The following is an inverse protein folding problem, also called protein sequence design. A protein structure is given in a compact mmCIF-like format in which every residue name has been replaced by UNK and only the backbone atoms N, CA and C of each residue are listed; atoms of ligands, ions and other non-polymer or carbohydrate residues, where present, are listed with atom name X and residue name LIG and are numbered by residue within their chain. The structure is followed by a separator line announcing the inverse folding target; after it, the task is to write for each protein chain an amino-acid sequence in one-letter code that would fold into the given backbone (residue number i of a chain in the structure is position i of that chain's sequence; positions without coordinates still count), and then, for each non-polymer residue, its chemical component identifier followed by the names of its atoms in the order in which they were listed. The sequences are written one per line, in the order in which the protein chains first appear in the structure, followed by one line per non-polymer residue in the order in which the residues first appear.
data_IF_376996551076
#
_entry.id   IF_376996551076
#
_cell.length_a   1.000
_cell.length_b   1.000
_cell.length_c   1.000
_cell.angle_alpha   90.00
_cell.angle_beta   90.00
_cell.angle_gamma   90.00
#
_symmetry.space_group_name_H-M   'P 1'
#
loop_
_entity.id
_entity.type
_entity.pdbx_description
1 polymer ?
#
# COMPACT_ATOMS: atom_id res chain seq x y z
N UNK A 1 6.29 32.59 -11.28
CA UNK A 1 7.54 31.88 -10.33
C UNK A 1 8.12 31.05 -10.64
N UNK A 2 9.29 30.87 -10.36
CA UNK A 2 11.00 30.21 -11.06
C UNK A 2 10.30 28.92 -10.06
N UNK A 3 10.17 28.01 -10.27
CA UNK A 3 10.27 26.60 -10.35
C UNK A 3 11.89 26.88 -9.52
N UNK A 4 12.21 26.72 -8.17
CA UNK A 4 13.71 26.72 -7.80
C UNK A 4 13.69 24.75 -8.16
N UNK A 5 14.33 24.56 -8.76
CA UNK A 5 15.34 22.63 -9.01
C UNK A 5 15.42 22.43 -7.77
N UNK A 6 14.81 21.98 -7.06
CA UNK A 6 15.22 21.09 -6.30
C UNK A 6 16.18 20.50 -6.17
N UNK A 7 17.49 20.38 -5.43
CA UNK A 7 18.76 19.53 -5.29
C UNK A 7 17.86 18.07 -5.68
N UNK A 8 18.54 17.30 -6.41
CA UNK A 8 18.48 15.48 -6.17
C UNK A 8 18.63 15.26 -4.96
N UNK A 9 17.72 14.71 -4.26
CA UNK A 9 18.04 14.30 -2.83
C UNK A 9 18.55 12.81 -2.82
N UNK A 10 19.35 13.19 -2.19
CA UNK A 10 21.08 12.09 -1.76
C UNK A 10 20.13 10.72 -1.41
N UNK A 11 19.69 9.56 -1.90
CA UNK A 11 19.48 8.20 -1.61
C UNK A 11 20.29 7.84 -0.43
N UNK A 12 19.46 7.44 0.88
CA UNK A 12 20.75 6.92 1.83
C UNK A 12 21.33 5.76 1.42
N UNK A 13 22.43 5.22 2.31
CA UNK A 13 22.89 3.98 1.09
C UNK A 13 22.17 2.50 1.78
N UNK A 14 21.79 2.97 3.04
CA UNK A 14 20.73 1.84 3.67
C UNK A 14 19.37 1.66 2.19
N UNK A 15 18.71 2.50 2.12
CA UNK A 15 17.58 2.90 1.28
C UNK A 15 17.99 1.88 -0.28
N UNK A 16 19.21 2.27 -0.91
CA UNK A 16 19.95 1.82 -2.15
C UNK A 16 20.16 0.34 -1.85
N UNK A 17 20.50 -0.23 -0.81
CA UNK A 17 20.07 -1.51 -0.55
C UNK A 17 19.13 -2.23 0.09
N UNK A 18 18.02 -1.98 0.74
CA UNK A 18 16.80 -2.09 0.44
C UNK A 18 15.75 -2.21 -1.03
N UNK A 19 16.45 -1.22 -1.53
CA UNK A 19 15.58 -1.19 -3.17
C UNK A 19 16.43 -2.06 -4.37
N UNK A 20 17.59 -2.62 -3.80
CA UNK A 20 18.16 -3.67 -4.72
C UNK A 20 17.93 -4.92 -4.18
N UNK A 21 17.75 -5.26 -3.11
CA UNK A 21 17.11 -6.30 -2.30
C UNK A 21 15.53 -6.33 -2.90
N UNK A 22 14.89 -5.84 -2.56
CA UNK A 22 13.65 -5.08 -3.42
C UNK A 22 13.53 -5.77 -5.08
N UNK A 23 14.40 -5.12 -5.93
CA UNK A 23 14.55 -5.71 -7.53
C UNK A 23 14.41 -7.03 -7.56
N UNK A 24 15.55 -7.55 -6.42
CA UNK A 24 15.64 -9.29 -6.87
C UNK A 24 14.92 -10.37 -6.19
N UNK A 25 14.13 -10.01 -4.69
CA UNK A 25 13.12 -10.36 -4.43
C UNK A 25 11.50 -10.09 -4.47
N UNK A 26 11.70 -9.32 -5.14
CA UNK A 26 9.43 -8.10 -5.22
C UNK A 26 10.15 -7.61 -6.62
N UNK A 27 10.58 -8.44 -7.79
CA UNK A 27 10.61 -7.57 -9.07
C UNK A 27 9.01 -7.47 -9.49
N UNK A 28 8.19 -7.70 -9.21
CA UNK A 28 6.98 -7.22 -9.57
C UNK A 28 6.59 -5.82 -9.23
N UNK A 29 6.83 -5.90 -7.44
CA UNK A 29 7.02 -4.77 -6.86
C UNK A 29 7.41 -3.50 -7.92
N UNK A 30 8.67 -4.00 -7.58
CA UNK A 30 9.98 -2.86 -8.17
C UNK A 30 9.48 -2.56 -9.35
N UNK A 31 8.92 -3.93 -10.60
CA UNK A 31 8.36 -2.59 -11.75
C UNK A 31 6.98 -2.07 -11.76
N UNK A 32 6.44 -2.49 -10.94
CA UNK A 32 5.21 -1.54 -11.02
C UNK A 32 5.43 -0.04 -9.90
N UNK A 33 6.55 -0.11 -8.95
CA UNK A 33 7.12 1.11 -8.55
C UNK A 33 7.45 1.94 -9.97
N UNK A 34 8.60 1.48 -10.40
CA UNK A 34 9.09 2.00 -11.51
C UNK A 34 8.24 2.40 -12.53
N UNK A 35 6.83 2.33 -13.03
CA UNK A 35 5.97 2.94 -13.63
C UNK A 35 5.65 4.53 -13.35
N UNK A 36 5.21 4.11 -12.05
CA UNK A 36 4.67 4.94 -11.34
C UNK A 36 5.88 6.12 -11.22
N UNK A 37 7.41 6.48 -10.60
CA UNK A 37 8.74 7.05 -10.12
C UNK A 37 9.24 7.00 -11.56
N UNK A 38 9.50 7.84 -12.57
CA UNK A 38 10.74 7.32 -13.15
C UNK A 38 11.78 8.14 -12.64
N UNK A 39 13.03 7.70 -12.99
CA UNK A 39 14.10 7.84 -12.26
C UNK A 39 15.18 9.44 -12.45
N UNK A 40 14.10 9.93 -13.27
CA UNK A 40 14.72 11.24 -13.75
C UNK A 40 13.37 12.39 -13.64
N UNK A 41 12.56 11.71 -12.96
CA UNK A 41 11.00 12.89 -12.46
C UNK A 41 10.43 12.31 -11.50
N UNK A 42 11.52 12.53 -10.23
CA UNK A 42 10.65 11.91 -9.09
C UNK A 42 9.43 12.73 -8.25
N UNK A 43 8.60 13.03 -9.82
CA UNK A 43 6.79 13.79 -9.18
C UNK A 43 6.69 12.64 -8.49
N UNK A 44 5.44 13.17 -7.58
CA UNK A 44 4.77 12.14 -6.74
C UNK A 44 3.62 11.73 -7.50
N UNK A 45 3.68 10.52 -7.42
CA UNK A 45 2.54 9.87 -7.74
C UNK A 45 1.09 10.10 -7.59
N UNK A 46 0.07 10.00 -8.10
CA UNK A 46 -1.43 10.07 -7.97
C UNK A 46 -1.73 8.86 -7.34
N UNK A 47 -2.57 8.36 -5.92
CA UNK A 47 -3.52 7.90 -5.90
C UNK A 47 -4.55 8.08 -4.86
N UNK A 48 -5.68 7.51 -4.98
CA UNK A 48 -6.74 7.72 -4.68
C UNK A 48 -7.50 6.59 -3.57
N UNK A 49 -8.28 7.46 -2.45
CA UNK A 49 -8.55 6.33 -1.67
C UNK A 49 -10.51 6.51 -1.83
N UNK A 50 -11.04 5.90 -2.15
CA UNK A 50 -12.22 5.70 -2.33
C UNK A 50 -13.07 5.05 -0.98
N UNK A 51 -13.89 6.07 -0.46
CA UNK A 51 -14.56 5.84 0.69
C UNK A 51 -15.87 6.59 0.61
N UNK A 52 -16.38 6.27 2.08
CA UNK A 52 -17.79 7.03 2.29
C UNK A 52 -17.78 8.38 2.81
N UNK A 53 -18.39 9.44 2.55
CA UNK A 53 -18.68 10.54 2.89
C UNK A 53 -18.04 11.11 4.40
N UNK A 54 -18.60 9.72 5.38
CA UNK A 54 -18.62 9.94 6.74
C UNK A 54 -17.18 9.67 6.66
N UNK A 55 -16.57 8.57 6.37
CA UNK A 55 -15.17 7.89 6.86
C UNK A 55 -14.25 9.13 6.01
N UNK A 56 -14.19 9.73 4.82
CA UNK A 56 -13.44 10.88 4.48
C UNK A 56 -13.23 12.42 5.55
N UNK A 57 -14.73 12.56 5.97
CA UNK A 57 -14.51 13.64 6.61
C UNK A 57 -13.69 13.45 8.10
N UNK A 58 -13.96 12.28 8.77
CA UNK A 58 -12.78 11.43 10.02
C UNK A 58 -11.74 11.97 9.49
N UNK A 59 -11.17 11.04 8.04
CA UNK A 59 -9.82 11.09 7.62
C UNK A 59 -9.14 12.53 7.76
N UNK A 60 -10.12 13.33 6.70
CA UNK A 60 -9.83 15.05 7.55
C UNK A 60 -9.78 15.72 8.48
N UNK A 61 -10.50 16.04 9.05
CA UNK A 61 -10.69 15.95 10.30
C UNK A 61 -9.81 15.62 11.24
N UNK A 62 -8.73 14.61 10.98
CA UNK A 62 -8.30 13.81 12.31
C UNK A 62 -6.61 14.22 11.39
N UNK A 63 -6.71 14.44 10.28
CA UNK A 63 -5.08 14.29 9.30
C UNK A 63 -5.18 12.56 10.00
N UNK A 64 -5.76 11.84 9.74
CA UNK A 64 -5.10 10.15 9.54
C UNK A 64 -5.70 9.42 8.37
N UNK A 65 -4.92 8.37 8.27
CA UNK A 65 -5.39 7.76 7.19
C UNK A 65 -5.75 5.95 7.92
N UNK A 66 -6.80 5.34 8.13
CA UNK A 66 -7.80 4.56 8.83
C UNK A 66 -6.98 3.08 8.14
N UNK A 67 -6.28 2.58 9.05
CA UNK A 67 -5.87 1.60 8.56
C UNK A 67 -6.43 -0.12 9.16
N UNK A 68 -7.40 -1.25 8.57
CA UNK A 68 -8.32 -1.90 9.37
C UNK A 68 -7.65 -3.03 9.61
N UNK A 69 -8.10 -3.79 9.95
CA UNK A 69 -7.77 -5.51 10.26
C UNK A 69 -8.41 -5.92 9.16
N UNK A 70 -7.42 -7.07 8.43
CA UNK A 70 -7.94 -7.19 7.09
C UNK A 70 -8.85 -8.35 7.70
N UNK A 71 -9.00 -9.20 8.94
CA UNK A 71 -10.85 -10.16 9.60
C UNK A 71 -11.61 -9.40 9.17
N UNK A 72 -11.52 -7.82 9.35
CA UNK A 72 -12.73 -7.44 9.36
C UNK A 72 -13.24 -6.16 7.95
N UNK A 73 -12.36 -6.75 6.89
CA UNK A 73 -12.81 -6.78 5.65
C UNK A 73 -13.02 -7.35 4.34
N UNK A 74 -14.06 -7.12 3.63
CA UNK A 74 -14.33 -8.49 2.73
C UNK A 74 -12.67 -9.26 1.88
N UNK A 75 -12.11 -8.00 1.96
CA UNK A 75 -10.17 -9.05 1.31
C UNK A 75 -9.55 -10.11 2.56
N UNK A 76 -10.52 -10.19 3.56
CA UNK A 76 -10.36 -11.20 4.57
C UNK A 76 -9.86 -13.20 3.61
N UNK A 77 -11.30 -13.11 2.56
CA UNK A 77 -10.55 -14.04 1.55
C UNK A 77 -9.57 -14.13 1.00
N UNK A 78 -9.11 -12.95 1.08
CA UNK A 78 -7.53 -12.96 -0.58
C UNK A 78 -6.87 -13.27 0.26
N UNK A 79 -5.90 -12.46 1.41
CA UNK A 79 -5.12 -13.35 2.28
C UNK A 79 -5.22 -14.77 2.20
N UNK A 80 -6.47 -15.49 2.65
CA UNK A 80 -5.99 -16.54 2.44
C UNK A 80 -6.02 -17.29 0.91
N UNK A 81 -6.50 -16.58 -0.35
CA UNK A 81 -6.54 -16.86 -1.31
C UNK A 81 -4.66 -16.88 -1.69
N UNK A 82 -4.17 -15.51 -1.47
CA UNK A 82 -2.79 -15.57 -1.61
C UNK A 82 -1.84 -16.55 -1.19
N UNK A 83 -2.26 -16.93 0.80
CA UNK A 83 -2.09 -18.28 1.31
C UNK A 83 -1.72 -19.43 0.39
N UNK A 84 -2.75 -19.66 0.13
CA UNK A 84 -3.18 -21.17 -0.34
C UNK A 84 -2.07 -20.44 -2.08
N UNK A 85 -2.05 -19.72 -3.10
CA UNK A 85 -1.61 -20.07 -4.29
C UNK A 85 0.36 -19.78 -3.73
N UNK A 86 0.57 -19.22 -2.76
CA UNK A 86 2.01 -19.62 -2.24
C UNK A 86 2.64 -20.98 -1.86
N UNK A 87 1.45 -21.82 -1.00
CA UNK A 87 1.61 -22.91 -0.34
C UNK A 87 1.24 -24.47 -1.67
N UNK A 88 0.96 -23.90 -2.75
CA UNK A 88 0.56 -24.55 -3.54
C UNK A 88 2.37 -24.62 -4.14
N UNK A 89 2.87 -23.47 -4.40
CA UNK A 89 4.01 -23.35 -4.96
C UNK A 89 5.45 -24.10 -3.53
N UNK A 90 4.99 -23.92 -2.81
CA UNK A 90 6.46 -24.58 -1.75
C UNK A 90 5.65 -25.81 -1.35
N UNK A 91 4.80 -26.59 -1.02
CA UNK A 91 4.48 -27.65 -0.94
C UNK A 91 4.64 -28.91 -2.02
N UNK A 92 4.76 -28.18 -2.89
CA UNK A 92 5.49 -28.85 -4.78
C UNK A 92 7.13 -29.02 -4.05
N UNK A 93 7.68 -30.60 -3.90
CA UNK A 93 9.22 -30.34 -3.22
C UNK A 93 10.12 -30.06 -4.55
N UNK A 94 9.82 -30.51 -5.81
CA UNK A 94 10.84 -29.90 -6.93
C UNK A 94 10.81 -28.65 -7.01
N UNK A 95 9.90 -27.68 -6.86
CA UNK A 95 9.91 -26.73 -6.73
C UNK A 95 10.43 -25.47 -5.74
N UNK A 96 10.04 -26.03 -4.26
CA UNK A 96 10.72 -25.85 -3.03
C UNK A 96 12.19 -25.67 -3.32
N UNK A 97 12.73 -27.04 -3.49
CA UNK A 97 14.21 -27.56 -3.83
C UNK A 97 14.71 -26.58 -4.58
N UNK A 98 14.08 -26.11 -5.46
CA UNK A 98 14.55 -25.05 -6.41
C UNK A 98 15.06 -23.93 -5.87
N UNK A 99 14.13 -22.99 -5.43
CA UNK A 99 14.33 -22.28 -4.43
C UNK A 99 15.44 -22.03 -3.78
N UNK A 100 15.10 -23.21 -2.54
CA UNK A 100 16.32 -23.45 -1.56
C UNK A 100 17.22 -23.40 -2.07
N UNK A 101 18.33 -24.38 -3.50
CA UNK A 101 18.54 -24.22 -3.62
C UNK A 101 20.05 -23.23 -4.06
N UNK A 102 19.06 -22.04 -4.79
CA UNK A 102 19.38 -20.82 -5.45
C UNK A 102 19.86 -19.72 -4.27
N UNK A 103 18.98 -19.72 -3.26
CA UNK A 103 19.33 -19.31 -2.04
C UNK A 103 20.39 -19.83 -1.06
N UNK A 104 20.06 -20.89 -1.38
CA UNK A 104 21.19 -21.72 0.31
C UNK A 104 22.73 -21.75 -0.54
N UNK A 105 23.00 -21.68 -2.03
CA UNK A 105 23.80 -21.26 -2.70
C UNK A 105 24.60 -19.87 -2.41
N UNK A 106 23.97 -19.20 -1.72
CA UNK A 106 24.59 -17.73 -1.61
C UNK A 106 24.42 -17.64 0.49
N UNK A 107 23.51 -18.12 0.84
CA UNK A 107 23.65 -18.09 2.67
C UNK A 107 22.84 -19.59 2.73
N UNK A 108 23.74 -20.61 3.25
CA UNK A 108 23.18 -21.69 3.82
C UNK A 108 22.23 -21.63 4.76
N UNK A 109 20.82 -22.53 4.66
CA UNK A 109 19.81 -22.77 5.23
C UNK A 109 18.77 -21.12 5.52
N UNK A 110 19.37 -20.02 4.90
CA UNK A 110 18.80 -18.76 5.20
C UNK A 110 16.76 -19.59 4.51
N UNK A 111 17.07 -20.02 3.06
CA UNK A 111 15.89 -20.71 2.64
C UNK A 111 14.62 -20.88 3.65
N UNK A 112 15.22 -22.07 4.30
CA UNK A 112 14.57 -23.05 5.13
C UNK A 112 14.06 -21.51 6.49
N UNK A 113 14.95 -21.14 6.76
CA UNK A 113 15.23 -20.13 8.08
C UNK A 113 13.68 -18.92 7.91
N UNK A 114 13.46 -18.33 6.91
CA UNK A 114 12.67 -18.03 6.52
C UNK A 114 11.35 -18.85 6.01
N UNK A 115 11.31 -19.62 5.51
CA UNK A 115 9.95 -20.56 5.61
C UNK A 115 9.47 -20.59 6.76
N UNK A 116 10.13 -21.15 7.78
CA UNK A 116 10.20 -21.49 9.21
C UNK A 116 9.90 -19.84 9.71
N UNK A 117 10.45 -19.08 9.98
CA UNK A 117 9.86 -17.92 10.24
C UNK A 117 8.30 -17.69 9.82
N UNK A 118 8.12 -17.71 8.41
CA UNK A 118 7.03 -17.14 8.26
C UNK A 118 5.55 -18.39 8.71
N UNK A 119 6.15 -19.03 9.16
CA UNK A 119 5.11 -20.82 8.87
C UNK A 119 4.45 -20.08 9.97
N UNK A 120 5.81 -19.42 11.31
CA UNK A 120 5.68 -19.29 13.18
C UNK A 120 4.77 -18.33 13.16
N UNK A 121 4.96 -17.30 12.11
CA UNK A 121 4.16 -16.05 12.02
C UNK A 121 2.28 -16.00 11.34
N UNK A 122 2.34 -16.89 11.04
CA UNK A 122 0.89 -17.00 10.04
C UNK A 122 -0.27 -16.78 11.15
N UNK A 123 -0.23 -17.19 12.06
CA UNK A 123 -1.35 -16.93 12.82
C UNK A 123 -1.44 -15.44 12.89
N UNK A 124 -0.56 -14.89 13.56
CA UNK A 124 -0.74 -13.35 13.31
C UNK A 124 -0.29 -12.55 12.38
N UNK A 125 0.10 -13.25 10.84
CA UNK A 125 -0.40 -12.54 10.17
C UNK A 125 -1.85 -12.75 9.67
N UNK A 126 -2.49 -13.71 10.04
CA UNK A 126 -3.80 -13.41 9.83
C UNK A 126 -4.84 -12.71 10.49
N UNK A 127 -4.07 -12.36 11.77
CA UNK A 127 -5.26 -11.31 12.90
C UNK A 127 -4.71 -10.25 12.64
N UNK A 128 -3.38 -10.04 12.64
CA UNK A 128 -3.16 -8.81 13.65
C UNK A 128 -2.17 -7.82 12.11
N UNK A 129 -3.11 -8.41 11.15
CA UNK A 129 -2.35 -7.18 9.99
C UNK A 129 -3.60 -6.09 9.58
N UNK A 130 -2.95 -5.18 9.50
CA UNK A 130 -3.56 -3.65 9.15
C UNK A 130 -3.36 -3.07 8.16
N UNK A 131 -4.48 -3.06 7.00
CA UNK A 131 -4.19 -1.99 5.57
C UNK A 131 -4.91 -0.92 5.56
N UNK A 132 -4.20 -0.26 4.87
CA UNK A 132 -5.18 0.95 4.04
C UNK A 132 -5.38 0.85 2.40
N UNK A 133 -6.17 0.34 1.85
CA UNK A 133 -6.23 0.36 0.23
C UNK A 133 -6.21 1.75 -0.46
N UNK A 134 -5.15 1.48 -1.56
CA UNK A 134 -5.23 2.68 -2.17
C UNK A 134 -5.25 2.58 -3.30
N UNK A 135 -5.83 3.05 -4.45
CA UNK A 135 -5.62 2.70 -5.78
C UNK A 135 -4.79 3.76 -6.61
N UNK A 136 -3.70 3.81 -7.86
CA UNK A 136 -3.49 4.06 -8.42
C UNK A 136 -4.34 5.33 -8.97
N UNK A 137 -4.17 6.61 -9.16
CA UNK A 137 -4.96 7.46 -9.69
C UNK A 137 -4.35 8.01 -11.06
N UNK A 138 -5.28 8.03 -12.15
CA UNK A 138 -4.93 8.40 -13.89
C UNK A 138 -5.32 9.69 -14.00
N UNK A 139 -5.03 11.13 -14.32
CA UNK A 139 -5.42 12.41 -14.43
C UNK A 139 -5.96 12.32 -16.27
N UNK A 140 -5.37 11.18 -17.00
CA UNK A 140 -5.45 11.50 -18.20
C UNK A 140 -7.19 10.46 -18.40
N UNK A 141 -6.83 9.76 -17.45
CA UNK A 141 -8.69 8.99 -18.04
C UNK A 141 -9.71 9.11 -16.76
N UNK A 142 -9.02 9.04 -15.58
CA UNK A 142 -10.14 9.02 -14.56
C UNK A 142 -10.15 10.84 -14.47
N UNK A 143 -9.37 11.76 -14.27
CA UNK A 143 -9.47 13.02 -14.32
C UNK A 143 -10.55 13.47 -13.25
N UNK A 144 -11.53 14.45 -13.29
CA UNK A 144 -12.46 14.11 -12.00
C UNK A 144 -13.50 13.50 -11.97
N UNK A 145 -13.77 12.13 -12.67
CA UNK A 145 -14.79 11.33 -12.50
C UNK A 145 -14.43 10.29 -11.60
N UNK A 146 -13.16 9.99 -11.56
CA UNK A 146 -12.63 8.73 -10.74
C UNK A 146 -13.01 7.24 -11.63
N UNK A 147 -13.05 6.23 -11.19
CA UNK A 147 -12.60 5.15 -11.52
C UNK A 147 -14.68 5.03 -11.69
N UNK A 148 -15.42 3.92 -12.71
CA UNK A 148 -16.37 4.10 -12.63
C UNK A 148 -16.67 2.29 -11.86
N UNK A 149 -15.80 1.81 -12.11
CA UNK A 149 -15.94 0.60 -11.60
C UNK A 149 -15.68 0.11 -9.71
N UNK A 150 -15.03 1.14 -9.25
CA UNK A 150 -15.32 1.75 -7.70
C UNK A 150 -15.91 2.43 -7.19
N UNK A 151 -16.79 2.84 -8.11
CA UNK A 151 -17.91 3.77 -7.42
C UNK A 151 -18.55 2.58 -7.34
N UNK A 152 -19.16 1.74 -8.25
CA UNK A 152 -20.00 0.57 -8.68
C UNK A 152 -19.59 -0.43 -7.33
N UNK A 153 -18.47 -0.84 -6.93
CA UNK A 153 -17.81 -2.26 -5.95
C UNK A 153 -18.03 -1.91 -4.44
N UNK A 154 -17.71 -0.26 -4.49
CA UNK A 154 -18.42 -0.10 -3.03
C UNK A 154 -19.54 0.76 -3.18
N UNK A 155 -20.54 0.34 -3.95
CA UNK A 155 -21.96 0.88 -3.96
C UNK A 155 -22.45 0.36 -2.44
N UNK A 156 -23.75 1.27 -2.28
CA UNK A 156 -24.66 1.29 -1.11
C UNK A 156 -25.71 2.40 -0.81
N UNK A 157 -26.19 2.62 0.23
CA UNK A 157 -26.95 3.69 0.71
C UNK A 157 -26.33 4.40 0.99
N UNK A 158 -25.04 4.80 1.19
CA UNK A 158 -24.42 5.70 1.54
C UNK A 158 -23.41 6.37 0.54
N UNK A 159 -23.30 7.85 0.54
CA UNK A 159 -22.98 8.83 -0.02
C UNK A 159 -21.07 8.02 -0.03
N UNK A 160 -19.88 8.23 -1.11
CA UNK A 160 -19.08 8.12 -1.83
C UNK A 160 -18.24 9.47 -2.43
N UNK A 161 -17.29 9.40 -1.81
CA UNK A 161 -16.19 10.35 -2.36
C UNK A 161 -14.82 9.50 -2.46
N UNK A 162 -14.19 10.20 -3.19
CA UNK A 162 -12.40 9.77 -3.61
C UNK A 162 -11.22 11.11 -3.01
N UNK A 163 -10.71 10.64 -2.00
CA UNK A 163 -9.41 11.41 -1.43
C UNK A 163 -8.33 11.38 -2.31
N UNK A 164 -7.70 12.19 -3.39
CA UNK A 164 -6.76 12.42 -4.61
C UNK A 164 -5.99 12.65 -3.25
N UNK A 165 -4.84 12.06 -3.69
CA UNK A 165 -3.42 12.48 -3.15
C UNK A 165 -2.30 12.19 -3.40
N UNK A 166 -0.83 12.85 -3.71
CA UNK A 166 0.31 12.57 -4.14
C UNK A 166 1.02 11.92 -3.44
N UNK A 167 1.56 10.92 -3.59
CA UNK A 167 2.47 10.02 -2.45
C UNK A 167 4.09 10.18 -3.21
N UNK A 168 4.88 10.84 -2.24
CA UNK A 168 6.00 11.03 -2.91
C UNK A 168 6.60 9.68 -2.70
N UNK A 169 7.81 9.32 -3.96
CA UNK A 169 8.44 8.59 -3.80
C UNK A 169 9.05 7.87 -2.68
N UNK A 170 9.71 8.85 -2.13
CA UNK A 170 10.35 8.81 -0.78
C UNK A 170 10.37 9.97 0.35
N UNK A 171 9.49 9.57 1.32
CA UNK A 171 9.04 10.21 2.53
C UNK A 171 9.90 10.47 4.01
N UNK A 172 10.77 9.05 3.99
CA UNK A 172 11.19 8.50 4.85
C UNK A 172 10.02 7.91 6.27
N UNK A 173 8.49 7.97 5.68
CA UNK A 173 7.78 7.89 6.69
C UNK A 173 7.41 6.16 6.83
N UNK A 174 7.45 5.56 5.84
CA UNK A 174 7.02 3.92 5.82
C UNK A 174 8.79 3.61 6.26
N UNK A 175 9.68 3.77 6.75
CA UNK A 175 10.82 3.57 7.74
C UNK A 175 10.43 4.13 9.07
N UNK A 176 10.14 5.20 9.35
CA UNK A 176 9.72 5.85 11.02
C UNK A 176 7.91 5.32 11.33
N UNK A 177 6.87 5.12 10.45
CA UNK A 177 6.13 4.04 10.51
C UNK A 177 5.88 2.48 11.25
N UNK A 178 7.15 2.05 10.19
CA UNK A 178 7.15 0.17 10.28
C UNK A 178 6.23 0.00 9.52
N UNK A 179 5.41 0.52 8.28
CA UNK A 179 4.65 0.30 7.59
C UNK A 179 5.27 -0.22 6.20
N UNK A 180 4.57 -1.21 5.05
CA UNK A 180 4.91 -1.49 3.98
C UNK A 180 4.19 -0.98 3.19
N UNK A 181 4.39 -0.44 2.06
CA UNK A 181 3.64 0.15 0.86
C UNK A 181 4.06 -1.10 -0.66
N UNK A 182 3.15 -1.25 -0.94
CA UNK A 182 3.25 -2.51 -2.36
C UNK A 182 2.19 -2.19 -2.92
N UNK A 183 2.28 -2.57 -4.47
CA UNK A 183 1.37 -2.42 -5.56
C UNK A 183 0.62 -4.62 -5.03
N UNK A 184 -0.83 -4.34 -5.27
CA UNK A 184 -1.06 -5.86 -5.22
C UNK A 184 -1.12 -6.24 -6.77
N UNK A 185 -0.73 -7.37 -6.75
CA UNK A 185 -0.46 -8.32 -7.72
C UNK A 185 -1.92 -9.30 -8.10
N UNK A 186 -2.24 -9.19 -8.86
CA UNK A 186 -3.33 -9.68 -9.90
C UNK A 186 -3.12 -11.04 -10.52
N UNK A 187 -2.74 -12.21 -9.91
CA UNK A 187 -2.12 -13.11 -10.27
C UNK A 187 -2.76 -14.32 -10.75
N UNK A 188 -2.43 -15.28 -11.81
CA UNK A 188 -3.24 -16.55 -11.85
C UNK A 188 -1.96 -17.34 -11.29
N UNK A 189 -2.50 -18.96 -10.98
CA UNK A 189 -1.56 -19.62 -10.05
C UNK A 189 -0.36 -19.98 -11.25
N UNK A 190 -0.04 -19.62 -12.26
CA UNK A 190 1.07 -19.99 -13.12
C UNK A 190 1.86 -18.65 -13.34
N UNK A 191 1.14 -17.38 -13.02
CA UNK A 191 1.84 -16.19 -12.84
C UNK A 191 2.57 -15.55 -11.70
N UNK A 192 1.79 -16.56 -10.50
CA UNK A 192 2.60 -16.94 -9.10
C UNK A 192 4.13 -17.67 -9.09
N UNK A 193 3.80 -18.92 -10.16
CA UNK A 193 4.96 -19.29 -10.46
C UNK A 193 5.87 -18.82 -11.00
N UNK A 194 5.65 -18.33 -11.89
CA UNK A 194 6.48 -17.32 -12.63
C UNK A 194 7.33 -16.43 -12.36
N UNK A 195 6.47 -15.72 -11.33
CA UNK A 195 6.97 -14.62 -10.59
C UNK A 195 8.30 -15.43 -9.89
N UNK A 196 7.87 -16.47 -8.87
CA UNK A 196 8.74 -17.10 -7.51
C UNK A 196 10.20 -17.35 -8.81
N UNK A 197 9.66 -18.19 -9.72
CA UNK A 197 11.16 -18.25 -10.96
C UNK A 197 11.55 -17.12 -11.35
N UNK A 198 11.13 -15.75 -11.37
CA UNK A 198 11.75 -14.54 -11.64
C UNK A 198 12.67 -14.31 -10.33
N UNK A 199 12.05 -14.46 -9.57
CA UNK A 199 12.88 -14.41 -7.93
C UNK A 199 14.47 -14.90 -8.24
N UNK A 200 13.94 -16.83 -8.34
CA UNK A 200 15.29 -17.62 -8.54
C UNK A 200 16.17 -16.93 -9.26
N UNK A 201 15.59 -16.66 -10.61
CA UNK A 201 16.79 -16.49 -11.62
C UNK A 201 17.60 -14.95 -11.16
N UNK A 202 16.68 -14.41 -10.29
CA UNK A 202 17.29 -12.74 -10.21
C UNK A 202 18.71 -12.99 -8.94
N UNK A 203 18.09 -13.93 -8.29
CA UNK A 203 19.24 -14.80 -7.13
C UNK A 203 20.37 -14.82 -8.01
N UNK A 204 20.15 -16.05 -9.00
CA UNK A 204 21.35 -16.90 -9.58
C UNK A 204 22.43 -15.49 -10.32
N UNK A 205 21.26 -14.42 -11.39
CA UNK A 205 21.81 -13.36 -11.79
C UNK A 205 22.19 -12.19 -11.04
N UNK A 206 22.20 -12.16 -9.32
CA UNK A 206 23.25 -11.27 -8.49
C UNK A 206 23.32 -12.34 -7.52
N UNK A 207 24.35 -13.32 -7.44
CA UNK A 207 24.31 -13.95 -6.57
C UNK A 207 25.89 -13.46 -5.51
N UNK A 208 26.48 -12.98 -6.20
CA UNK A 208 27.63 -12.33 -5.33
C UNK A 208 26.87 -10.88 -4.19
N UNK A 209 26.10 -10.21 -4.88
CA UNK A 209 26.00 -9.04 -4.11
C UNK A 209 25.49 -10.26 -3.47
N UNK A 210 24.44 -10.62 -3.01
CA UNK A 210 23.27 -11.33 -2.19
C UNK A 210 24.22 -11.71 -0.91
N UNK A 211 25.79 -12.68 -1.79
CA UNK A 211 26.54 -13.20 -0.61
C UNK A 211 27.06 -12.21 -0.03
N UNK A 212 27.42 -10.87 -0.54
CA UNK A 212 28.28 -9.51 0.25
C UNK A 212 27.13 -9.28 1.24
N UNK A 213 25.87 -9.36 0.97
CA UNK A 213 24.56 -8.50 2.07
C UNK A 213 24.54 -9.53 3.25
N UNK A 214 24.27 -9.12 4.23
CA UNK A 214 24.38 -9.65 5.62
C UNK A 214 22.78 -10.80 5.49
N UNK A 215 23.63 -11.95 6.25
CA UNK A 215 22.29 -13.26 5.58
C UNK A 215 21.09 -12.75 6.78
N UNK A 216 21.56 -12.16 7.78
CA UNK A 216 19.64 -11.46 8.68
C UNK A 216 19.19 -11.41 7.78
N UNK A 217 20.03 -9.77 7.29
CA UNK A 217 19.15 -9.29 6.21
C UNK A 217 18.27 -9.72 4.82
N UNK A 218 18.80 -10.78 4.19
CA UNK A 218 18.43 -11.68 3.12
C UNK A 218 17.34 -12.25 3.81
N UNK A 219 17.38 -12.92 4.56
CA UNK A 219 16.20 -13.97 5.81
C UNK A 219 15.39 -12.90 6.13
N UNK A 220 15.02 -11.84 6.39
CA UNK A 220 13.92 -10.75 6.48
C UNK A 220 13.61 -10.62 5.15
N UNK A 221 14.42 -10.18 4.51
CA UNK A 221 14.22 -9.89 2.98
C UNK A 221 13.05 -10.73 2.43
N UNK A 222 13.30 -11.90 2.00
CA UNK A 222 12.74 -13.51 1.80
C UNK A 222 11.29 -13.34 2.90
N UNK A 223 11.55 -13.30 3.96
CA UNK A 223 10.52 -13.26 4.77
C UNK A 223 9.21 -12.42 4.50
N UNK A 224 10.02 -11.14 3.96
CA UNK A 224 8.75 -9.80 3.75
C UNK A 224 8.06 -10.21 2.37
N UNK A 225 9.22 -10.95 1.65
CA UNK A 225 8.58 -10.72 0.17
C UNK A 225 7.26 -12.49 0.50
N UNK A 226 7.21 -13.03 1.65
CA UNK A 226 6.42 -14.18 2.05
C UNK A 226 5.23 -13.53 2.08
N UNK A 227 5.83 -12.58 3.43
CA UNK A 227 4.02 -11.55 4.08
C UNK A 227 3.80 -10.88 2.61
N UNK A 228 4.34 -9.87 1.91
CA UNK A 228 4.27 -9.51 0.71
C UNK A 228 2.88 -10.39 -0.54
N UNK A 229 3.38 -11.52 -0.82
CA UNK A 229 2.75 -12.72 -1.28
C UNK A 229 1.47 -12.70 -0.78
N UNK A 230 1.63 -12.72 0.70
CA UNK A 230 0.45 -13.14 1.29
C UNK A 230 -1.00 -11.74 1.19
N UNK A 231 -0.12 -10.83 1.61
CA UNK A 231 -1.32 -9.88 2.06
C UNK A 231 -1.40 -8.77 0.58
N UNK A 232 -0.67 -9.17 -0.11
CA UNK A 232 -0.92 -8.23 -1.90
C UNK A 232 -0.76 -8.97 -3.12
N UNK A 233 -1.71 -10.08 -2.71
CA UNK A 233 -1.82 -11.29 -4.20
C UNK A 233 -3.58 -11.18 -3.90
N UNK A 234 -4.19 -10.46 -5.35
CA UNK A 234 -5.43 -10.94 -5.31
C UNK A 234 -5.83 -11.01 -6.45
N UNK A 235 -6.97 -12.11 -7.00
CA UNK A 235 -7.62 -12.60 -8.02
C UNK A 235 -7.94 -11.96 -9.15
N UNK A 236 -6.89 -12.11 -10.04
CA UNK A 236 -6.84 -11.58 -11.40
C UNK A 236 -8.20 -10.46 -12.08
N UNK A 237 -9.25 -11.35 -11.67
CA UNK A 237 -10.76 -10.37 -12.19
C UNK A 237 -10.98 -9.34 -11.56
N UNK A 238 -9.94 -8.70 -10.26
CA UNK A 238 -9.94 -7.58 -9.54
C UNK A 238 -8.90 -6.30 -10.30
N UNK A 239 -8.56 -6.64 -11.34
CA UNK A 239 -7.42 -5.81 -11.98
C UNK A 239 -7.05 -4.44 -11.93
N UNK A 240 -8.42 -3.73 -11.69
CA UNK A 240 -9.27 -2.55 -12.51
C UNK A 240 -9.27 -1.74 -11.42
N UNK A 241 -8.97 -2.54 -10.01
CA UNK A 241 -8.63 -1.79 -8.49
C UNK A 241 -7.21 -0.94 -8.88
N UNK A 242 -6.70 -1.58 -9.55
CA UNK A 242 -4.77 -0.90 -9.26
C UNK A 242 -4.46 -0.90 -8.05
N UNK A 243 -4.70 -1.22 -7.44
CA UNK A 243 -4.50 -1.00 -5.47
C UNK A 243 -3.11 -1.22 -5.48
N UNK A 244 -2.81 -0.33 -4.68
CA UNK A 244 -1.71 -0.20 -3.55
C UNK A 244 -2.04 -0.74 -2.20
N UNK A 245 -1.60 -1.16 -1.33
CA UNK A 245 -1.59 -1.23 -0.05
C UNK A 245 -0.39 -0.80 0.75
N UNK A 246 -0.76 0.49 1.51
CA UNK A 246 -0.18 0.49 3.22
C UNK A 246 -0.39 -0.43 3.87
N UNK A 247 0.45 -1.16 4.77
CA UNK A 247 0.35 -2.19 5.35
C UNK A 247 1.17 -1.93 6.78
N UNK A 248 0.59 -2.73 7.66
CA UNK A 248 1.14 -2.54 9.25
C UNK A 248 0.72 -3.97 10.13
N UNK A 249 1.95 -4.31 10.68
CA UNK A 249 2.05 -5.44 11.58
C UNK A 249 2.49 -4.80 12.91
N UNK A 250 1.45 -4.67 14.08
CA UNK A 250 2.05 -4.51 15.05
C UNK A 250 3.10 -4.95 15.89
N UNK A 251 2.53 -6.72 15.91
CA UNK A 251 3.59 -7.52 16.62
C UNK A 251 5.01 -8.01 16.18
N UNK A 252 4.74 -7.44 14.70
CA UNK A 252 5.66 -7.80 13.58
C UNK A 252 7.14 -7.15 13.77
N UNK A 253 6.74 -5.80 13.78
CA UNK A 253 7.49 -4.38 13.41
C UNK A 253 6.45 -3.20 14.27
N UNK A 254 6.41 -3.78 15.28
CA UNK A 254 6.02 -2.16 15.96
C UNK A 254 6.65 -0.78 15.53
N UNK A 255 5.91 0.60 15.92
CA UNK A 255 6.09 1.17 15.64
C UNK A 255 5.38 2.34 16.69
N UNK A 256 6.54 3.19 17.66
CA UNK A 256 5.60 3.93 18.85
C UNK A 256 4.70 5.27 18.51
N UNK A 257 4.77 5.59 16.91
CA UNK A 257 4.41 6.49 16.56
C UNK A 257 2.86 5.66 16.01
N UNK A 258 2.78 4.10 15.16
CA UNK A 258 1.56 3.92 15.23
C UNK A 258 0.95 3.51 16.39
N UNK A 259 1.34 2.94 17.49
CA UNK A 259 0.87 2.55 18.47
C UNK A 259 0.02 3.26 19.62
N UNK A 260 0.44 4.54 19.36
CA UNK A 260 0.27 6.09 20.04
C UNK A 260 -1.33 6.57 19.34
N UNK A 261 -1.44 6.27 18.05
CA UNK A 261 -2.31 6.16 16.78
C UNK A 261 -3.36 4.92 16.80
N UNK A 262 -3.96 4.62 17.91
CA UNK A 262 -4.89 3.49 17.95
C UNK A 262 -6.32 4.22 18.57
N UNK A 263 -7.14 3.61 17.74
CA UNK A 263 -9.14 3.37 18.33
C UNK A 263 -10.02 2.89 18.29
N UNK A 264 -10.72 2.20 18.97
CA UNK A 264 -11.86 1.70 18.51
C UNK A 264 -12.99 2.31 17.52
N UNK A 265 -13.32 1.74 16.38
CA UNK A 265 -14.55 2.29 15.86
C UNK A 265 -14.99 1.72 15.36
N UNK A 266 -16.80 1.83 15.35
CA UNK A 266 -17.39 0.76 15.00
C UNK A 266 -17.37 1.51 13.46
N UNK A 267 -17.57 0.35 12.65
CA UNK A 267 -17.89 0.60 11.08
C UNK A 267 -18.35 -0.53 10.60
N UNK A 268 -19.48 -0.22 9.88
CA UNK A 268 -20.33 -1.31 8.90
C UNK A 268 -21.23 -1.84 10.31
N UNK A 269 -20.75 -1.60 11.73
CA UNK A 269 -21.82 -2.19 12.25
C UNK A 269 -20.91 -3.16 13.36
N UNK A 270 -19.38 -3.16 13.12
CA UNK A 270 -18.41 -4.09 13.53
C UNK A 270 -17.83 -3.56 14.85
N UNK A 271 -17.45 -3.23 16.04
CA UNK A 271 -16.52 -2.34 16.75
C UNK A 271 -15.47 -3.17 16.43
N UNK A 272 -14.24 -2.41 16.05
CA UNK A 272 -12.88 -3.15 15.61
C UNK A 272 -12.22 -1.50 15.71
N UNK A 273 -11.07 -2.74 16.06
CA UNK A 273 -9.37 -1.41 16.50
C UNK A 273 -9.44 -1.35 15.28
N UNK A 274 -9.06 0.36 15.29
CA UNK A 274 -8.18 0.46 14.01
C UNK A 274 -6.64 1.32 14.23
N UNK A 275 -5.87 1.18 12.95
CA UNK A 275 -4.71 2.14 13.27
C UNK A 275 -4.72 3.54 12.34
N UNK A 276 -4.18 4.39 13.02
CA UNK A 276 -4.47 5.60 12.39
C UNK A 276 -3.04 6.11 12.05
N UNK A 277 -2.63 5.87 10.65
CA UNK A 277 -1.64 6.62 10.30
C UNK A 277 -1.41 8.03 10.03
N UNK A 278 -0.82 8.81 10.53
CA UNK A 278 -1.06 10.29 11.14
C UNK A 278 -0.11 10.51 9.59
N UNK A 279 -1.41 12.03 8.69
CA UNK A 279 -0.90 12.60 8.18
C UNK A 279 -0.87 14.05 8.00
N UNK A 280 0.46 14.05 9.33
CA UNK A 280 0.48 15.38 10.34
C UNK A 280 1.85 15.95 10.49
N UNK A 281 2.14 16.45 9.91
CA UNK A 281 4.11 16.87 10.36
C UNK A 281 4.27 17.00 11.81
N UNK A 282 3.11 17.36 12.50
CA UNK A 282 3.77 17.81 13.79
C UNK A 282 3.72 16.42 14.58
N UNK A 283 3.35 14.93 14.44
CA UNK A 283 3.67 14.36 15.12
C UNK A 283 4.61 13.49 15.23
N UNK A 284 5.32 13.65 14.18
CA UNK A 284 6.65 13.48 13.75
C UNK A 284 7.38 13.69 12.99
N UNK A 285 9.11 13.95 12.71
CA UNK A 285 9.73 14.59 11.70
C UNK A 285 9.70 13.33 10.44
N UNK A 286 9.73 12.20 10.73
CA UNK A 286 9.59 10.82 9.70
C UNK A 286 8.11 11.12 8.97
N UNK A 287 7.31 11.44 9.89
CA UNK A 287 5.56 11.92 8.78
C UNK A 287 5.58 13.22 8.09
N UNK A 288 6.90 14.00 7.97
CA UNK A 288 6.52 15.56 6.89
C UNK A 288 6.35 15.53 6.00
N UNK A 289 6.68 14.54 5.17
CA UNK A 289 6.49 13.94 3.96
C UNK A 289 5.41 13.74 3.50
N UNK A 290 4.45 13.22 4.22
CA UNK A 290 2.82 12.57 4.48
C UNK A 290 1.99 13.54 4.83
N UNK A 291 2.53 14.90 5.14
CA UNK A 291 1.37 16.30 5.89
C UNK A 291 -0.21 16.06 4.75
N UNK A 292 -0.68 16.76 5.37
CA UNK A 292 -2.28 16.53 4.66
C UNK A 292 -2.27 17.71 3.91
N UNK A 293 -1.74 18.56 4.02
CA UNK A 293 -1.53 19.87 3.30
C UNK A 293 -0.81 20.11 1.91
N UNK A 294 0.21 18.89 2.37
CA UNK A 294 1.18 18.65 1.54
C UNK A 294 0.88 17.90 0.03
N UNK A 295 0.39 17.08 0.83
CA UNK A 295 0.00 15.63 -0.64
C UNK A 295 -1.40 15.82 -1.07
N UNK A 296 -2.28 16.45 -0.47
CA UNK A 296 -3.81 16.45 -1.21
C UNK A 296 -3.56 17.04 -2.20
N UNK A 297 -4.51 16.18 -3.15
CA UNK A 297 -4.96 16.96 -4.34
C UNK A 297 -6.30 17.33 -4.77
N UNK A 298 -7.03 16.85 -4.53
CA UNK A 298 -8.37 17.30 -4.54
C UNK A 298 -9.65 15.57 -4.01
N UNK A 299 -10.95 16.02 -3.92
CA UNK A 299 -11.65 15.32 -3.10
C UNK A 299 -12.75 15.07 -4.11
N UNK A 300 -13.24 13.69 -5.06
CA UNK A 300 -13.99 13.96 -6.14
C UNK A 300 -15.24 13.23 -5.22
N UNK A 301 -16.45 14.02 -5.31
CA UNK A 301 -17.92 13.65 -4.76
C UNK A 301 -17.83 12.14 -5.84
N UNK A 302 -18.55 11.35 -5.27
CA UNK A 302 -18.98 10.36 -6.52
C UNK A 302 -20.53 10.66 -6.65
N UNK A 303 -21.34 9.87 -7.71
CA UNK A 303 -22.59 10.11 -7.95
C UNK A 303 -23.64 10.13 -6.74
N UNK A 304 -23.86 10.91 -6.06
CA UNK A 304 -25.08 11.33 -5.21
C UNK A 304 -25.94 12.85 -5.60
N UNK A 305 -27.25 12.61 -4.93
CA UNK A 305 -28.14 13.24 -4.92
C UNK A 305 -27.75 14.37 -4.62
N UNK A 306 -27.08 14.23 -3.14
CA UNK A 306 -26.80 15.44 -2.19
C UNK A 306 -25.58 15.70 -2.35
N UNK A 307 -24.65 16.53 -4.02
CA UNK A 307 -23.70 16.69 -3.85
C UNK A 307 -23.23 18.04 -3.68
N UNK A 308 -24.33 19.27 -3.90
CA UNK A 308 -23.87 20.30 -2.89
C UNK A 308 -23.87 20.66 -1.82
N UNK A 309 -24.73 19.70 -0.69
CA UNK A 309 -24.10 20.03 0.81
C UNK A 309 -22.86 19.06 0.90
N UNK A 310 -22.81 18.08 -0.06
CA UNK A 310 -21.51 17.93 0.52
C UNK A 310 -20.44 18.60 -0.04
N UNK A 311 -20.11 18.78 -0.76
CA UNK A 311 -19.09 20.21 -1.79
C UNK A 311 -19.03 20.75 -0.20
N UNK A 312 -19.88 21.63 0.34
CA UNK A 312 -19.84 22.52 1.07
C UNK A 312 -19.24 22.17 2.63
N UNK A 313 -19.36 21.06 3.14
CA UNK A 313 -19.19 20.48 4.24
C UNK A 313 -17.38 19.63 3.79
N UNK A 314 -17.49 19.43 2.89
CA UNK A 314 -15.83 19.02 2.44
C UNK A 314 -15.20 20.37 2.16
N UNK A 315 -15.78 21.43 1.71
CA UNK A 315 -14.89 22.49 1.26
C UNK A 315 -14.62 22.77 2.99
N UNK A 316 -15.64 22.99 3.83
CA UNK A 316 -15.02 23.84 5.22
C UNK A 316 -14.20 22.61 5.97
N UNK A 317 -14.66 21.68 5.85
CA UNK A 317 -13.48 20.33 6.63
C UNK A 317 -12.23 20.39 5.79
N UNK A 318 -11.63 20.50 4.54
CA UNK A 318 -10.05 21.30 4.13
C UNK A 318 -10.33 22.11 4.22
N UNK A 319 -10.62 23.39 4.63
CA UNK A 319 -10.15 24.40 5.03
C UNK A 319 -9.14 24.66 6.52
N UNK A 320 -10.31 23.91 7.31
CA UNK A 320 -9.82 23.75 8.92
C UNK A 320 -8.87 22.98 9.27
N UNK A 321 -8.66 21.81 8.26
CA UNK A 321 -7.18 21.14 7.62
C UNK A 321 -6.40 21.82 7.23
N UNK A 322 -6.14 22.82 6.84
CA UNK A 322 -4.89 23.70 6.68
C UNK A 322 -4.86 23.69 5.31
N UNK A 323 -5.40 23.21 4.34
CA UNK A 323 -5.92 23.45 2.93
C UNK A 323 -5.88 24.08 2.31
N UNK A 324 -5.19 24.74 1.30
CA UNK A 324 -5.49 25.87 0.57
C UNK A 324 -6.56 25.54 -0.49
N UNK A 325 -7.24 26.86 -0.94
CA UNK A 325 -7.80 26.93 -2.11
C UNK A 325 -8.98 25.87 -1.77
N UNK A 326 -8.95 25.14 -0.58
CA UNK A 326 -10.41 24.31 -0.62
C UNK A 326 -11.74 24.03 -1.09
N UNK A 327 -12.32 24.95 -1.19
CA UNK A 327 -13.90 24.95 -2.42
C UNK A 327 -13.32 24.61 -3.81
N UNK A 328 -12.24 24.76 -4.66
CA UNK A 328 -11.95 24.35 -5.82
C UNK A 328 -11.23 22.51 -5.89
N UNK A 329 -10.73 22.26 -4.95
CA UNK A 329 -10.15 21.24 -5.01
C UNK A 329 -11.47 20.12 -3.74
N UNK A 330 -12.49 20.67 -4.16
CA UNK A 330 -13.93 19.54 -4.16
C UNK A 330 -14.36 19.66 -5.64
N UNK A 331 -14.41 18.23 -6.28
CA UNK A 331 -15.33 18.49 -7.79
C UNK A 331 -16.29 17.46 -7.67
N UNK A 332 -17.23 17.40 -8.41
CA UNK A 332 -18.10 16.46 -8.74
C UNK A 332 -17.59 15.44 -9.67
N UNK A 333 -17.82 14.03 -9.59
CA UNK A 333 -17.64 12.93 -10.69
C UNK A 333 -18.25 13.01 -11.76
N UNK A 334 -19.53 14.24 -11.63
CA UNK A 334 -20.54 14.20 -13.21
C UNK A 334 -20.97 13.04 -13.45
N UNK A 335 -20.55 11.84 -12.98
CA UNK A 335 -21.26 10.27 -13.16
C UNK A 335 -22.96 10.63 -12.80
N UNK A 336 -23.66 10.26 -14.05
CA UNK A 336 -25.24 10.06 -13.80
C UNK A 336 -25.55 9.19 -12.56
N UNK A 337 -26.39 9.58 -11.30
CA UNK A 337 -26.87 8.25 -10.86
C UNK A 337 -27.88 7.58 -11.95
N UNK A 338 -27.84 6.78 -11.54
CA UNK A 338 -28.88 5.64 -12.12
C UNK A 338 -30.31 5.23 -11.02
N UNK A 339 -31.23 5.54 -11.55
CA UNK A 339 -32.70 5.20 -10.14
C UNK A 339 -32.78 3.94 -10.46
#
# INVERSE_FOLDING_TARGET
MTYETEKPVEIPDAMKLAMQLEAIFMPYATKERRKLYEPTNFQAAKFVHYTTAEAALGIIASKRLWMRNTTCMADYREVQHGFSMLHRFFADESKRNTFTAALDACHPGAASEAIKLFNEWWGDLQSQTFIASISVHDDKTEDQHGRLSMWRAFGGSNPRVAIVFRAPWYSGATAGLNVIFSPVAYFSDTQVQDEIYSVIKNINDHADFVRATDRVQVVRTVFAMLVAGVVCLKHEGFHEEREWRVIYGPKRNPSPIMEAETETKTIGGVPQLIYKMPLDATVAPEVAGLDVARIFDRLIIGPSQYSLAMHQAFAAALTNAGIADASARVVFSGIPIRA
#
